data_IF_871675719059
#
_entry.id   IF_871675719059
#
_cell.length_a   1.000
_cell.length_b   1.000
_cell.length_c   1.000
_cell.angle_alpha   90.00
_cell.angle_beta   90.00
_cell.angle_gamma   90.00
#
_symmetry.space_group_name_H-M   'P 1'
#
loop_
_entity.id
_entity.type
_entity.pdbx_description
1 polymer ?
#
# COMPACT_ATOMS: atom_id res chain seq x y z
N UNK A 1 38.99 -19.06 33.86
CA UNK A 1 38.25 -17.75 33.15
C UNK A 1 38.25 -16.65 32.58
N UNK A 2 39.71 -16.47 32.19
CA UNK A 2 39.44 -15.07 31.62
C UNK A 2 39.91 -15.78 29.77
N UNK A 3 40.29 -17.01 29.71
CA UNK A 3 39.98 -17.50 28.58
C UNK A 3 38.79 -18.01 28.07
N UNK A 4 37.70 -18.59 28.76
CA UNK A 4 36.41 -18.93 28.42
C UNK A 4 35.52 -17.31 28.21
N UNK A 5 35.67 -16.02 29.01
CA UNK A 5 35.33 -14.92 28.40
C UNK A 5 35.87 -14.52 27.30
N UNK A 6 36.91 -14.72 26.67
CA UNK A 6 37.33 -14.41 25.80
C UNK A 6 36.82 -15.03 24.58
N UNK A 7 36.32 -16.04 24.37
CA UNK A 7 35.95 -17.26 23.72
C UNK A 7 34.10 -17.18 23.97
N UNK A 8 33.86 -16.45 24.78
CA UNK A 8 32.15 -15.98 25.07
C UNK A 8 32.40 -14.63 24.22
N UNK A 9 33.04 -13.99 24.41
CA UNK A 9 32.80 -12.66 23.67
C UNK A 9 33.44 -12.53 22.30
N UNK A 10 34.17 -13.81 21.51
CA UNK A 10 34.64 -13.46 20.51
C UNK A 10 32.86 -14.74 19.64
N UNK A 11 32.46 -15.33 20.14
CA UNK A 11 31.21 -16.24 19.70
C UNK A 11 30.30 -15.24 19.80
N UNK A 12 29.60 -14.24 20.85
CA UNK A 12 28.71 -13.46 21.02
C UNK A 12 28.74 -12.26 19.51
N UNK A 13 30.06 -12.18 19.20
CA UNK A 13 30.68 -11.14 17.92
C UNK A 13 30.67 -11.51 16.73
N UNK A 14 31.12 -12.99 16.48
CA UNK A 14 30.28 -13.66 15.24
C UNK A 14 28.85 -13.71 15.34
N UNK A 15 27.59 -14.08 16.59
CA UNK A 15 26.71 -14.42 16.19
C UNK A 15 26.04 -12.67 15.54
N UNK A 16 26.43 -11.29 15.99
CA UNK A 16 26.08 -10.19 16.06
C UNK A 16 26.45 -10.52 14.47
N UNK A 17 27.62 -10.52 14.21
CA UNK A 17 27.80 -10.52 12.24
C UNK A 17 27.08 -10.99 11.87
N UNK A 18 27.33 -12.52 11.99
CA UNK A 18 26.15 -13.56 11.21
C UNK A 18 24.81 -13.10 11.67
N UNK A 19 24.59 -12.39 12.37
CA UNK A 19 22.53 -11.94 12.35
C UNK A 19 22.29 -10.38 11.47
N UNK A 20 23.59 -9.80 11.81
CA UNK A 20 23.85 -8.51 10.67
C UNK A 20 23.49 -8.90 9.12
N UNK A 21 24.49 -9.93 9.15
CA UNK A 21 24.77 -10.54 7.22
C UNK A 21 23.56 -11.29 6.78
N UNK A 22 22.62 -11.74 7.29
CA UNK A 22 21.74 -12.27 7.63
C UNK A 22 20.26 -11.11 7.23
N UNK A 23 20.19 -10.54 7.83
CA UNK A 23 19.58 -9.31 8.08
C UNK A 23 19.54 -8.46 6.26
N UNK A 24 21.27 -8.23 6.35
CA UNK A 24 21.29 -7.26 4.95
C UNK A 24 20.93 -8.29 4.06
N UNK A 25 21.07 -9.56 4.07
CA UNK A 25 21.09 -10.51 2.76
C UNK A 25 19.48 -10.91 2.53
N UNK A 26 18.81 -10.72 3.73
CA UNK A 26 17.06 -10.45 3.44
C UNK A 26 16.71 -9.30 2.79
N UNK A 27 16.88 -8.13 3.21
CA UNK A 27 17.06 -6.83 3.10
C UNK A 27 17.18 -6.21 1.55
N UNK A 28 18.11 -7.33 1.03
CA UNK A 28 18.50 -6.78 -0.06
C UNK A 28 18.02 -7.77 -1.16
N UNK A 29 17.02 -8.66 -0.91
CA UNK A 29 15.99 -9.62 -1.69
C UNK A 29 14.73 -9.34 -1.39
N UNK A 30 14.12 -8.21 -1.76
CA UNK A 30 12.66 -7.53 -1.78
C UNK A 30 11.76 -8.66 -3.14
N UNK A 31 10.67 -8.45 -2.78
CA UNK A 31 9.78 -9.72 -3.45
C UNK A 31 9.50 -9.06 -4.54
N UNK A 32 9.66 -9.76 -5.74
CA UNK A 32 10.27 -9.27 -7.33
C UNK A 32 8.78 -8.96 -8.18
N UNK A 33 8.60 -7.91 -8.92
CA UNK A 33 7.33 -7.87 -9.60
C UNK A 33 6.86 -8.92 -10.09
N UNK A 34 5.78 -9.16 -10.12
CA UNK A 34 4.83 -10.47 -11.10
C UNK A 34 5.29 -9.75 -12.69
N UNK A 35 4.88 -10.78 -13.63
CA UNK A 35 4.82 -10.55 -15.07
C UNK A 35 3.56 -9.25 -15.44
N UNK A 36 2.30 -8.92 -14.50
CA UNK A 36 1.65 -8.24 -14.89
C UNK A 36 1.85 -6.70 -14.77
N UNK A 37 2.92 -6.62 -13.21
CA UNK A 37 3.13 -5.78 -13.08
C UNK A 37 4.60 -4.98 -14.23
N UNK A 38 5.25 -5.98 -14.70
CA UNK A 38 6.22 -5.73 -15.90
C UNK A 38 5.67 -5.21 -17.08
N UNK A 39 4.94 -6.14 -17.22
CA UNK A 39 4.27 -6.06 -18.81
C UNK A 39 3.44 -4.12 -18.53
N UNK A 40 2.79 -4.18 -17.72
CA UNK A 40 2.25 -2.69 -17.35
C UNK A 40 3.18 -1.59 -16.99
N UNK A 41 5.03 -1.56 -16.95
CA UNK A 41 6.07 -0.66 -16.84
C UNK A 41 6.05 -0.60 -18.45
N UNK A 42 5.46 -1.65 -19.27
CA UNK A 42 6.11 -0.99 -21.02
C UNK A 42 5.01 -0.03 -21.36
N UNK A 43 5.29 0.65 -22.45
CA UNK A 43 4.61 2.12 -23.11
C UNK A 43 4.17 1.27 -24.19
N UNK A 44 2.87 1.49 -24.56
CA UNK A 44 1.60 0.77 -25.30
C UNK A 44 0.87 1.74 -26.45
N UNK A 45 0.02 1.73 -27.17
CA UNK A 45 -0.77 2.78 -27.82
C UNK A 45 -1.37 3.92 -26.96
N UNK A 46 -2.27 3.22 -25.95
CA UNK A 46 -3.10 3.84 -25.11
C UNK A 46 -1.68 4.81 -23.96
N UNK A 47 -0.59 4.26 -23.23
CA UNK A 47 -0.04 4.89 -21.90
C UNK A 47 1.75 4.93 -22.86
N UNK A 48 1.72 6.37 -22.42
CA UNK A 48 3.33 6.01 -22.64
C UNK A 48 3.92 5.99 -21.01
N UNK A 49 5.11 5.30 -20.85
CA UNK A 49 5.43 4.56 -19.53
C UNK A 49 7.20 5.37 -19.39
N UNK A 50 7.57 6.61 -18.55
CA UNK A 50 8.68 6.75 -18.27
C UNK A 50 9.06 7.02 -17.21
N UNK A 51 10.52 5.84 -16.62
CA UNK A 51 11.27 5.51 -15.44
C UNK A 51 11.96 6.93 -15.29
N UNK A 52 12.32 7.24 -14.34
CA UNK A 52 13.34 8.52 -13.86
C UNK A 52 13.93 7.65 -12.62
N UNK A 53 14.51 8.67 -12.08
CA UNK A 53 15.33 7.85 -10.92
C UNK A 53 14.17 8.26 -9.34
N UNK A 54 13.42 9.03 -9.57
CA UNK A 54 12.93 9.52 -8.43
C UNK A 54 10.80 8.78 -8.55
N UNK A 55 10.54 8.55 -9.37
CA UNK A 55 9.37 8.01 -10.26
C UNK A 55 9.25 7.57 -11.46
N UNK A 56 7.98 6.19 -11.14
CA UNK A 56 7.48 5.82 -12.79
C UNK A 56 6.28 7.08 -13.30
N UNK A 57 6.35 7.28 -14.30
CA UNK A 57 5.27 8.33 -14.67
C UNK A 57 4.31 7.65 -15.96
N UNK A 58 3.28 7.69 -15.56
CA UNK A 58 2.10 6.75 -16.86
C UNK A 58 1.34 8.03 -17.85
N UNK A 59 1.57 8.16 -18.78
CA UNK A 59 1.20 9.23 -19.74
C UNK A 59 0.16 8.79 -20.81
N UNK A 60 -1.30 9.42 -20.70
CA UNK A 60 -2.14 8.84 -21.94
C UNK A 60 -1.18 9.64 -23.23
N UNK A 61 -0.92 8.34 -24.03
CA UNK A 61 -0.33 8.81 -25.26
C UNK A 61 -1.70 9.92 -26.23
N UNK A 62 -2.83 10.14 -26.15
CA UNK A 62 -4.13 10.40 -26.92
C UNK A 62 -4.09 11.78 -26.71
N UNK A 63 -4.00 12.13 -25.37
CA UNK A 63 -4.59 13.69 -24.88
C UNK A 63 -4.00 14.13 -23.72
N UNK A 64 -3.55 15.37 -23.52
CA UNK A 64 -2.40 15.64 -22.61
C UNK A 64 -3.18 15.75 -21.16
N UNK A 65 -2.75 15.28 -20.14
CA UNK A 65 -3.28 15.36 -19.05
C UNK A 65 -2.78 16.52 -18.25
N UNK A 66 -4.16 16.63 -17.88
CA UNK A 66 -3.97 17.73 -16.72
C UNK A 66 -4.07 17.63 -15.06
N UNK A 67 -5.06 16.54 -15.05
CA UNK A 67 -4.50 15.90 -13.66
C UNK A 67 -3.68 14.82 -13.79
N UNK A 68 -2.96 14.69 -12.54
CA UNK A 68 -1.84 13.73 -12.35
C UNK A 68 -2.59 12.96 -11.11
N UNK A 69 -2.44 11.82 -10.84
CA UNK A 69 -2.43 10.90 -9.75
C UNK A 69 -0.96 10.29 -9.46
N UNK A 70 -0.75 10.51 -7.85
CA UNK A 70 0.42 10.01 -7.17
C UNK A 70 0.33 8.74 -6.64
N UNK A 71 0.71 7.44 -6.70
CA UNK A 71 0.57 6.29 -6.58
C UNK A 71 2.27 6.88 -5.15
N UNK A 72 1.69 6.82 -4.27
CA UNK A 72 2.68 7.09 -2.74
C UNK A 72 3.00 5.70 -2.17
N UNK A 73 3.88 4.98 -2.48
CA UNK A 73 4.74 3.71 -2.07
C UNK A 73 3.61 3.03 -0.58
N UNK A 74 2.87 2.57 -0.48
CA UNK A 74 2.38 1.73 0.39
C UNK A 74 0.92 2.05 0.65
N UNK A 75 0.03 2.79 -0.41
CA UNK A 75 -1.27 2.87 -0.36
C UNK A 75 -2.25 1.77 0.91
N UNK A 76 -1.61 0.79 0.86
CA UNK A 76 -1.86 -0.67 1.63
C UNK A 76 -1.59 -0.89 3.29
N UNK A 77 -2.44 -0.59 3.71
CA UNK A 77 -2.43 -0.91 5.56
C UNK A 77 -1.38 0.47 6.01
N UNK A 78 -0.24 -0.30 6.75
CA UNK A 78 0.74 0.97 7.57
C UNK A 78 1.01 2.38 6.45
N UNK A 79 1.34 2.05 5.53
CA UNK A 79 1.48 2.67 4.44
C UNK A 79 0.33 3.64 3.94
N UNK A 80 -1.07 3.53 4.13
CA UNK A 80 -2.31 3.97 4.29
C UNK A 80 -1.93 5.13 5.00
N UNK A 81 -1.99 4.89 5.61
CA UNK A 81 -1.65 5.63 6.87
C UNK A 81 -0.85 6.94 7.16
N UNK A 82 0.89 6.61 6.78
CA UNK A 82 1.40 7.08 6.32
C UNK A 82 1.02 7.96 5.03
N UNK A 83 0.17 7.72 4.30
CA UNK A 83 -0.14 8.60 3.21
C UNK A 83 -0.97 9.60 3.69
N UNK A 84 -2.15 9.31 4.69
CA UNK A 84 -2.71 10.31 5.25
C UNK A 84 -2.07 11.49 5.80
N UNK A 85 -1.11 10.91 6.53
CA UNK A 85 -0.09 11.91 7.56
C UNK A 85 0.41 12.58 5.95
N UNK A 86 0.74 12.39 4.95
CA UNK A 86 1.93 12.92 4.18
C UNK A 86 0.67 13.80 3.71
N UNK A 87 -0.87 13.75 3.40
CA UNK A 87 -1.92 14.57 2.64
C UNK A 87 -1.99 15.31 3.82
N UNK A 88 -2.07 15.35 5.06
CA UNK A 88 -2.51 16.45 6.13
C UNK A 88 -1.18 17.53 5.86
N UNK A 89 -0.13 17.38 5.73
CA UNK A 89 1.01 18.14 5.46
C UNK A 89 1.19 18.77 4.16
N UNK A 90 0.19 17.93 3.01
CA UNK A 90 0.50 18.65 1.64
C UNK A 90 -0.99 19.48 1.40
N UNK A 91 -1.27 20.43 1.39
CA UNK A 91 -2.71 21.01 0.81
C UNK A 91 -3.11 20.88 -0.49
N UNK A 92 -1.96 20.63 -2.06
CA UNK A 92 -2.17 20.28 -2.98
C UNK A 92 -3.01 19.04 -3.34
N UNK A 93 -2.70 18.06 -2.30
CA UNK A 93 -3.52 16.85 -2.45
C UNK A 93 -4.91 16.90 -2.12
N UNK A 94 -5.58 16.51 -3.21
CA UNK A 94 -6.96 16.63 -3.16
C UNK A 94 -7.80 15.67 -2.31
N UNK A 95 -7.25 14.01 -2.74
CA UNK A 95 -8.03 12.58 -2.57
C UNK A 95 -6.87 11.50 -1.93
N UNK A 96 -7.33 11.04 -1.00
CA UNK A 96 -6.52 9.54 -0.65
C UNK A 96 -7.63 8.54 -0.78
N UNK A 97 -6.61 7.25 -1.46
CA UNK A 97 -7.18 6.56 -1.02
C UNK A 97 -6.73 5.39 -0.33
N UNK A 98 -7.74 4.34 0.13
CA UNK A 98 -6.85 3.46 1.06
C UNK A 98 -7.22 2.45 0.62
N UNK A 99 -6.25 1.09 1.01
CA UNK A 99 -6.41 -0.21 0.50
C UNK A 99 -6.37 -0.76 1.77
N UNK A 100 -7.28 -1.67 2.36
CA UNK A 100 -7.09 -1.92 3.39
C UNK A 100 -6.59 -1.57 4.11
N UNK A 101 -6.99 0.22 4.96
CA UNK A 101 -6.33 1.16 5.55
C UNK A 101 -6.87 2.27 6.03
N UNK A 102 -6.28 2.95 6.52
CA UNK A 102 -7.64 3.96 7.32
C UNK A 102 -6.54 5.46 7.66
N UNK A 103 -6.66 6.39 7.78
CA UNK A 103 -6.65 7.75 8.53
C UNK A 103 -6.50 7.62 10.13
N UNK A 104 -5.16 7.83 11.12
CA UNK A 104 -5.48 7.23 12.45
C UNK A 104 -5.85 8.06 13.59
N UNK A 105 -5.78 9.33 12.87
CA UNK A 105 -6.23 10.81 13.37
C UNK A 105 -7.05 12.01 12.69
N UNK A 106 -7.74 12.58 13.16
CA UNK A 106 -8.46 13.81 12.58
C UNK A 106 -7.66 14.37 11.76
N UNK A 107 -6.94 14.74 11.41
CA UNK A 107 -5.81 15.85 11.33
C UNK A 107 -6.52 16.11 9.69
N UNK A 108 -7.25 15.24 8.88
CA UNK A 108 -7.77 15.36 7.32
C UNK A 108 -8.78 15.96 7.03
N UNK A 109 -10.10 16.09 8.63
CA UNK A 109 -11.05 16.30 8.75
C UNK A 109 -11.45 17.34 8.41
N UNK A 110 -10.50 18.14 9.06
CA UNK A 110 -10.92 19.76 8.34
C UNK A 110 -10.36 19.98 7.16
N UNK A 111 -10.06 19.47 6.36
CA UNK A 111 -9.41 19.42 5.05
C UNK A 111 -10.93 19.30 4.01
N UNK A 112 -11.16 20.13 2.70
CA UNK A 112 -12.14 19.79 1.62
C UNK A 112 -11.17 18.80 0.66
N UNK A 113 -11.04 17.66 1.32
CA UNK A 113 -10.28 16.55 0.46
C UNK A 113 -11.25 15.01 0.28
N UNK A 114 -11.20 14.43 -0.50
CA UNK A 114 -11.97 13.37 -0.98
C UNK A 114 -11.17 11.71 -0.71
N UNK A 115 -12.01 10.78 -0.15
CA UNK A 115 -11.52 9.62 0.20
C UNK A 115 -12.29 8.54 -0.24
N UNK A 116 -11.68 7.40 -0.87
CA UNK A 116 -11.91 5.93 -1.12
C UNK A 116 -11.44 4.80 0.00
N UNK A 117 -12.15 4.21 0.76
CA UNK A 117 -11.74 2.83 1.54
C UNK A 117 -12.42 1.67 0.64
N UNK A 118 -11.12 1.01 0.60
CA UNK A 118 -11.49 -0.33 -0.07
C UNK A 118 -11.01 -1.26 1.19
N UNK A 119 -11.42 -2.19 1.59
CA UNK A 119 -11.48 -3.13 2.43
C UNK A 119 -12.19 -4.63 1.61
N UNK A 120 -11.78 -5.60 2.86
CA UNK A 120 -12.29 -7.01 2.60
C UNK A 120 -12.75 -7.53 3.54
N UNK A 121 -14.12 -8.62 3.65
CA UNK A 121 -15.14 -9.29 4.34
C UNK A 121 -14.07 -10.20 5.61
N UNK A 122 -12.74 -11.12 4.78
CA UNK A 122 -11.92 -11.96 5.54
C UNK A 122 -10.56 -10.93 5.71
N UNK A 123 -10.38 -9.45 5.66
CA UNK A 123 -9.60 -8.66 6.41
C UNK A 123 -9.65 -8.51 7.91
N UNK A 124 -9.08 -10.07 8.13
CA UNK A 124 -9.06 -10.84 9.56
C UNK A 124 -8.08 -10.49 10.46
N UNK A 125 -6.51 -10.17 9.97
CA UNK A 125 -5.38 -9.22 11.05
C UNK A 125 -6.60 -9.34 12.57
N UNK A 126 -5.90 -9.23 13.62
CA UNK A 126 -5.89 -8.97 14.74
C UNK A 126 -7.20 -7.64 15.27
N UNK A 127 -7.36 -6.47 14.18
CA UNK A 127 -8.15 -5.61 14.52
C UNK A 127 -8.71 -5.14 13.60
N UNK A 128 -8.04 -5.62 12.18
CA UNK A 128 -8.29 -4.63 11.07
C UNK A 128 -9.50 -3.94 10.23
N UNK A 129 -10.44 -5.25 10.31
CA UNK A 129 -11.79 -4.72 9.97
C UNK A 129 -13.10 -4.00 11.36
N UNK A 130 -12.15 -4.29 12.22
CA UNK A 130 -13.18 -3.71 13.27
C UNK A 130 -12.39 -1.83 13.22
N UNK A 131 -11.14 -2.05 12.94
CA UNK A 131 -10.26 -0.41 12.94
C UNK A 131 -10.87 0.33 12.25
N UNK A 132 -11.17 -0.39 10.91
CA UNK A 132 -11.67 0.61 9.88
C UNK A 132 -12.96 0.96 10.43
N UNK A 133 -13.94 0.58 10.86
CA UNK A 133 -14.94 0.65 11.58
C UNK A 133 -15.21 2.30 12.33
N UNK A 134 -14.19 1.93 13.40
CA UNK A 134 -13.48 2.38 14.52
C UNK A 134 -12.74 3.92 14.08
N UNK A 135 -12.32 3.92 12.78
CA UNK A 135 -11.54 4.92 12.02
C UNK A 135 -12.75 5.64 11.26
N UNK A 136 -13.50 5.34 10.78
CA UNK A 136 -14.58 5.84 10.21
C UNK A 136 -15.22 7.54 10.64
N UNK A 137 -14.86 7.31 12.10
CA UNK A 137 -14.71 8.85 12.52
C UNK A 137 -14.17 9.87 12.33
N UNK A 138 -12.95 9.27 11.97
CA UNK A 138 -12.00 10.21 11.24
C UNK A 138 -11.98 10.39 9.62
N UNK A 139 -12.77 9.97 9.24
CA UNK A 139 -13.37 9.97 7.36
C UNK A 139 -14.01 11.36 7.20
N UNK A 140 -14.01 12.06 6.31
CA UNK A 140 -15.03 13.14 6.09
C UNK A 140 -16.32 11.75 5.75
N UNK A 141 -17.46 12.65 5.85
CA UNK A 141 -18.77 12.24 5.91
C UNK A 141 -19.12 11.64 4.40
N UNK A 142 -18.54 12.30 3.63
CA UNK A 142 -19.03 11.87 2.17
C UNK A 142 -17.63 11.38 1.29
N UNK A 143 -17.05 10.49 2.55
CA UNK A 143 -15.66 9.27 2.36
C UNK A 143 -16.75 8.10 1.92
N UNK A 144 -16.33 7.56 0.50
CA UNK A 144 -16.78 6.27 -0.23
C UNK A 144 -15.86 4.87 0.41
N UNK A 145 -17.03 3.97 0.92
CA UNK A 145 -16.26 3.06 1.58
C UNK A 145 -16.78 2.07 0.33
N UNK A 146 -16.18 1.05 -0.23
CA UNK A 146 -16.48 -0.44 -0.22
C UNK A 146 -15.50 -1.64 0.52
N UNK A 147 -16.32 -2.94 0.57
CA UNK A 147 -16.61 -3.90 0.85
C UNK A 147 -16.73 -4.82 -0.09
N UNK A 148 -14.95 -5.65 -0.27
CA UNK A 148 -14.85 -6.80 -1.06
C UNK A 148 -14.87 -8.14 -0.47
N UNK A 149 -16.51 -8.87 -0.98
CA UNK A 149 -16.99 -10.34 -0.27
C UNK A 149 -15.50 -11.07 -0.48
N UNK A 150 -14.95 -12.18 0.32
CA UNK A 150 -14.10 -12.78 0.30
C UNK A 150 -12.70 -12.31 -0.06
N UNK A 151 -12.48 -11.05 -0.23
CA UNK A 151 -11.04 -10.26 0.23
C UNK A 151 -10.49 -9.81 1.33
N UNK A 152 -9.16 -10.67 1.43
CA UNK A 152 -8.35 -10.39 3.03
C UNK A 152 -7.16 -9.66 2.54
N UNK A 153 -6.98 -8.97 3.83
CA UNK A 153 -5.38 -8.08 4.13
C UNK A 153 -4.56 -8.03 3.03
N UNK A 154 -3.83 -9.68 2.76
CA UNK A 154 -2.60 -10.15 1.93
C UNK A 154 -2.26 -9.62 0.69
N UNK A 155 -3.92 -9.75 0.39
CA UNK A 155 -4.04 -10.11 -0.85
C UNK A 155 -4.41 -8.79 -1.73
N UNK A 156 -4.51 -7.56 -1.14
CA UNK A 156 -4.35 -5.77 -1.63
C UNK A 156 -2.95 -5.56 -1.86
N UNK A 157 -1.91 -6.83 -1.79
CA UNK A 157 -0.25 -6.66 -2.12
C UNK A 157 0.40 -7.65 -2.37
N UNK A 158 1.36 -7.89 -3.36
CA UNK A 158 2.02 -9.37 -3.25
C UNK A 158 3.09 -9.50 -2.60
N UNK A 159 2.75 -9.93 -1.14
CA UNK A 159 3.74 -10.03 -0.76
C UNK A 159 3.47 -11.52 0.24
N UNK A 160 2.32 -12.07 -0.16
CA UNK A 160 1.82 -13.41 -0.08
C UNK A 160 0.82 -13.44 1.17
N UNK A 161 0.76 -14.35 1.89
CA UNK A 161 -0.24 -14.86 3.08
C UNK A 161 0.25 -13.80 4.38
N UNK A 162 -0.45 -12.96 5.00
CA UNK A 162 0.17 -12.33 6.45
C UNK A 162 -0.23 -13.35 7.62
N UNK A 163 0.41 -13.05 9.09
CA UNK A 163 -0.09 -13.57 9.74
C UNK A 163 -1.28 -13.10 10.74
N UNK A 164 -1.94 -13.84 10.96
CA UNK A 164 -3.57 -12.97 11.06
C UNK A 164 -5.04 -13.04 10.54
N UNK A 165 -4.33 -13.03 8.98
CA UNK A 165 -5.28 -12.86 8.07
C UNK A 165 -5.96 -14.13 8.32
N UNK A 166 -7.37 -13.87 7.48
CA UNK A 166 -8.32 -15.17 7.23
C UNK A 166 -7.66 -15.34 5.92
N UNK A 167 -7.87 -16.95 5.68
CA UNK A 167 -7.89 -17.21 4.48
C UNK A 167 -9.29 -16.41 3.33
N UNK A 168 -8.52 -15.57 2.17
CA UNK A 168 -9.38 -15.07 1.01
C UNK A 168 -10.31 -16.21 0.31
N UNK A 169 -11.52 -15.72 0.08
CA UNK A 169 -12.26 -17.02 -0.74
C UNK A 169 -12.85 -16.65 -2.39
N UNK A 170 -11.90 -15.58 -2.89
CA UNK A 170 -11.66 -14.73 -3.82
C UNK A 170 -10.06 -15.10 -4.47
N UNK A 171 -9.61 -15.62 -5.50
CA UNK A 171 -8.59 -15.16 -5.84
C UNK A 171 -7.94 -14.19 -5.81
N UNK A 172 -6.52 -13.56 -5.77
CA UNK A 172 -6.21 -12.24 -5.75
C UNK A 172 -5.63 -11.38 -6.70
N UNK A 173 -5.86 -12.45 -8.33
CA UNK A 173 -6.13 -11.72 -9.35
C UNK A 173 -7.67 -10.83 -9.57
N UNK A 174 -8.92 -11.83 -9.06
CA UNK A 174 -9.93 -11.33 -9.02
C UNK A 174 -9.89 -9.63 -8.16
N UNK A 175 -9.71 -10.27 -6.87
CA UNK A 175 -9.06 -8.80 -6.04
C UNK A 175 -8.50 -7.60 -6.27
N UNK A 176 -7.61 -7.79 -6.89
CA UNK A 176 -6.29 -7.21 -7.52
C UNK A 176 -7.28 -6.02 -8.92
N UNK A 177 -8.14 -6.74 -9.32
CA UNK A 177 -9.05 -6.50 -10.73
C UNK A 177 -9.90 -5.55 -10.12
N UNK A 178 -10.75 -5.82 -9.30
CA UNK A 178 -11.93 -5.13 -8.39
C UNK A 178 -11.47 -3.78 -7.67
N UNK A 179 -10.14 -4.24 -7.02
CA UNK A 179 -9.52 -2.90 -6.09
C UNK A 179 -8.63 -1.75 -7.69
N UNK A 180 -8.97 -2.26 -8.55
CA UNK A 180 -8.04 -1.58 -9.49
C UNK A 180 -9.25 -0.88 -10.12
N UNK A 181 -10.15 -1.32 -10.75
CA UNK A 181 -11.32 -0.64 -10.81
C UNK A 181 -12.16 0.36 -10.45
N UNK A 182 -12.17 -0.16 -8.75
CA UNK A 182 -13.46 0.50 -7.65
C UNK A 182 -12.00 1.93 -7.66
N UNK A 183 -10.62 2.10 -7.86
CA UNK A 183 -10.07 2.90 -7.45
C UNK A 183 -9.98 3.93 -8.80
N UNK A 184 -10.15 3.61 -9.97
CA UNK A 184 -10.02 4.15 -11.22
C UNK A 184 -11.04 4.69 -11.53
N UNK A 185 -12.39 4.27 -11.12
CA UNK A 185 -13.61 4.95 -11.31
C UNK A 185 -13.72 5.81 -10.37
N UNK A 186 -13.17 6.23 -8.87
CA UNK A 186 -13.20 7.10 -8.17
C UNK A 186 -12.40 8.14 -8.65
N UNK A 187 -10.91 8.13 -8.97
CA UNK A 187 -10.23 8.73 -9.70
C UNK A 187 -11.07 9.45 -11.27
N UNK A 188 -12.06 8.30 -11.97
CA UNK A 188 -12.41 9.13 -13.36
C UNK A 188 -13.44 10.41 -12.37
N UNK A 189 -13.28 10.84 -11.67
CA UNK A 189 -14.43 11.87 -11.01
C UNK A 189 -14.16 12.98 -11.32
N UNK A 190 -12.35 13.14 -11.17
CA UNK A 190 -11.56 14.74 -11.43
C UNK A 190 -11.21 14.89 -12.72
N UNK A 191 -12.31 14.35 -13.78
CA UNK A 191 -11.97 15.43 -15.24
C UNK A 191 -12.86 16.26 -15.46
N UNK A 192 -12.18 17.06 -15.12
CA UNK A 192 -12.15 18.94 -15.19
C UNK A 192 -10.97 18.89 -16.42
#
# INVERSE_FOLDING_TARGET
MKKALKIVGISLALVVVLSMAGFFIWAMNPSKARGVALSALQSDEMVRVTETQDYILFEPVAEKATVGFIFYPGGHSLGGVASAWFAAKHPEIRAVVFWASYPADDTLLSRDIKMLSIYGTEDGGLDEGRKIELYKKFQPKDTVFYEIKGANHGQFADYGPQPGDKPATISQAEQFDITARLTADFLGQWKE
#
